data_IF_252422633539
#
_entry.id   IF_252422633539
#
_cell.length_a   1.000
_cell.length_b   1.000
_cell.length_c   1.000
_cell.angle_alpha   90.00
_cell.angle_beta   90.00
_cell.angle_gamma   90.00
#
_symmetry.space_group_name_H-M   'P 1'
#
loop_
_entity.id
_entity.type
_entity.pdbx_description
1 polymer ?
#
# COMPACT_ATOMS: atom_id res chain seq x y z
N UNK A 1 -14.94 2.73 -9.17
CA UNK A 1 -14.45 1.38 -9.08
C UNK A 1 -15.41 0.41 -9.22
N UNK A 2 -16.83 0.77 -10.32
CA UNK A 2 -17.98 -0.34 -10.61
C UNK A 2 -17.26 -0.86 -11.88
N UNK A 3 -16.21 -0.21 -12.95
CA UNK A 3 -15.35 -0.78 -14.22
C UNK A 3 -14.25 -1.65 -13.61
N UNK A 4 -13.54 -1.15 -12.87
CA UNK A 4 -12.05 -2.07 -12.66
C UNK A 4 -12.13 -2.23 -10.96
N UNK A 5 -12.47 -3.71 -10.56
CA UNK A 5 -12.62 -4.18 -9.51
C UNK A 5 -11.27 -4.12 -8.53
N UNK A 6 -12.18 -3.35 -7.37
CA UNK A 6 -11.21 -3.40 -6.31
C UNK A 6 -9.27 -3.66 -6.10
N UNK A 7 -9.44 -5.18 -6.20
CA UNK A 7 -8.20 -5.78 -6.50
C UNK A 7 -7.69 -5.40 -7.61
N UNK A 8 -7.53 -4.75 -8.77
CA UNK A 8 -6.80 -4.70 -9.71
C UNK A 8 -6.02 -3.42 -9.66
N UNK A 9 -6.70 -2.72 -8.83
CA UNK A 9 -6.59 -0.76 -8.52
C UNK A 9 -5.13 -1.09 -7.43
N UNK A 10 -5.71 -1.96 -6.68
CA UNK A 10 -4.95 -2.43 -5.69
C UNK A 10 -3.29 -3.05 -6.23
N UNK A 11 -3.91 -3.66 -7.05
CA UNK A 11 -2.38 -4.19 -7.81
C UNK A 11 -1.82 -3.36 -8.54
N UNK A 12 -2.34 -2.99 -8.81
CA UNK A 12 -1.35 -1.30 -9.88
C UNK A 12 -0.38 -0.90 -9.10
N UNK A 13 -1.47 -0.64 -7.71
CA UNK A 13 -0.94 0.48 -6.62
C UNK A 13 0.10 -0.27 -6.22
N UNK A 14 0.24 -1.41 -6.24
CA UNK A 14 1.87 -2.56 -5.65
C UNK A 14 3.44 -2.30 -6.61
N UNK A 15 2.51 -2.66 -7.98
CA UNK A 15 3.50 -2.14 -9.05
C UNK A 15 3.49 -0.94 -9.36
N UNK A 16 3.15 0.02 -8.53
CA UNK A 16 3.89 1.83 -9.07
C UNK A 16 4.89 1.30 -7.70
N UNK A 17 4.36 1.28 -6.51
CA UNK A 17 5.48 1.09 -5.28
C UNK A 17 6.68 0.21 -5.83
N UNK A 18 6.55 -1.00 -5.89
CA UNK A 18 7.61 -1.66 -6.58
C UNK A 18 8.78 -0.95 -7.45
N UNK A 19 7.93 -0.12 -8.47
CA UNK A 19 8.79 0.35 -9.75
C UNK A 19 9.87 1.19 -8.75
N UNK A 20 9.17 1.81 -7.81
CA UNK A 20 9.45 3.29 -6.89
C UNK A 20 10.90 2.57 -6.10
N UNK A 21 10.56 1.13 -5.64
CA UNK A 21 11.48 0.96 -5.11
C UNK A 21 12.72 0.19 -6.06
N UNK A 22 12.65 -0.29 -7.39
CA UNK A 22 13.45 -0.01 -8.11
C UNK A 22 14.49 0.79 -8.43
N UNK A 23 14.12 2.15 -8.72
CA UNK A 23 14.54 3.85 -9.05
C UNK A 23 14.80 3.68 -7.87
N UNK A 24 14.54 3.75 -6.52
CA UNK A 24 15.32 4.25 -5.20
C UNK A 24 16.81 2.97 -5.11
N UNK A 25 16.59 1.98 -5.31
CA UNK A 25 17.61 1.31 -5.38
C UNK A 25 18.91 1.55 -6.21
N UNK A 26 18.54 2.24 -7.50
CA UNK A 26 19.34 2.92 -8.44
C UNK A 26 20.20 3.83 -8.45
N UNK A 27 20.09 4.50 -7.32
CA UNK A 27 20.87 5.66 -6.75
C UNK A 27 19.86 6.99 -6.64
N UNK A 28 21.06 8.06 -6.17
CA UNK A 28 19.94 9.31 -5.89
C UNK A 28 20.59 10.67 -7.33
N UNK A 29 20.82 10.30 -8.41
CA UNK A 29 20.67 10.66 -9.47
C UNK A 29 19.03 11.73 -9.20
N UNK A 30 19.36 13.03 -9.45
CA UNK A 30 18.50 13.98 -9.41
C UNK A 30 17.35 13.50 -10.01
N UNK A 31 17.02 12.71 -11.06
CA UNK A 31 15.72 12.24 -12.19
C UNK A 31 14.67 11.21 -10.90
N UNK A 32 16.06 9.96 -10.86
CA UNK A 32 15.48 8.91 -9.86
C UNK A 32 14.89 9.22 -8.23
N UNK A 33 15.46 10.28 -7.88
CA UNK A 33 15.15 11.15 -6.88
C UNK A 33 13.59 11.97 -6.90
N UNK A 34 13.20 12.68 -7.91
CA UNK A 34 11.89 12.99 -8.31
C UNK A 34 11.11 12.06 -8.65
N UNK A 35 11.54 10.87 -9.23
CA UNK A 35 10.37 10.10 -9.42
C UNK A 35 10.13 9.26 -8.71
N UNK A 36 11.13 9.06 -7.08
CA UNK A 36 10.75 8.32 -6.04
C UNK A 36 9.67 9.26 -5.36
N UNK A 37 9.60 10.55 -4.97
CA UNK A 37 8.70 11.51 -4.46
C UNK A 37 7.34 11.23 -4.87
N UNK A 38 7.01 11.24 -6.52
CA UNK A 38 6.11 10.87 -6.82
C UNK A 38 5.06 9.48 -6.96
N UNK A 39 6.13 8.94 -7.55
CA UNK A 39 5.62 7.39 -7.52
C UNK A 39 4.61 6.65 -6.73
N UNK A 40 5.28 7.21 -4.62
CA UNK A 40 5.23 6.80 -3.57
C UNK A 40 3.33 7.31 -3.28
N UNK A 41 3.55 8.39 -3.81
CA UNK A 41 2.25 8.66 -3.29
C UNK A 41 0.87 8.57 -4.28
N UNK A 42 1.20 8.27 -5.76
CA UNK A 42 0.34 7.66 -6.46
C UNK A 42 -0.29 6.01 -5.87
N UNK A 43 1.30 5.28 -5.67
CA UNK A 43 0.97 4.10 -5.31
C UNK A 43 -0.07 3.80 -4.13
N UNK A 44 0.59 4.42 -2.73
CA UNK A 44 -0.48 4.98 -1.17
C UNK A 44 -1.73 5.27 -1.44
N UNK A 45 -1.80 6.52 -2.15
CA UNK A 45 -3.23 6.18 -3.18
C UNK A 45 -4.26 5.22 -2.90
N UNK A 46 -3.72 4.51 -4.27
CA UNK A 46 -4.54 2.97 -5.05
C UNK A 46 -4.97 2.05 -3.79
N UNK A 47 -3.73 1.97 -3.04
CA UNK A 47 -4.07 0.87 -1.51
C UNK A 47 -4.62 1.69 -0.64
N UNK A 48 -4.88 2.83 -0.14
CA UNK A 48 -5.68 3.63 0.66
C UNK A 48 -7.28 3.56 0.25
N UNK A 49 -7.17 3.93 -1.15
CA UNK A 49 -8.59 3.40 -1.48
C UNK A 49 -9.33 2.38 -1.57
N UNK A 50 -8.35 1.69 -2.18
CA UNK A 50 -8.75 -0.41 -2.31
C UNK A 50 -9.23 -0.66 -0.87
N UNK A 51 -8.31 -0.36 0.32
CA UNK A 51 -8.36 -0.84 1.78
C UNK A 51 -9.13 -0.34 2.10
N UNK A 52 -9.59 0.91 2.51
CA UNK A 52 -10.94 1.51 2.62
C UNK A 52 -12.35 0.72 1.77
N UNK A 53 -12.05 0.81 0.93
CA UNK A 53 -13.61 -0.03 -0.07
C UNK A 53 -14.03 -1.49 0.24
N UNK A 54 -12.57 -2.09 0.35
CA UNK A 54 -12.75 -3.39 1.83
C UNK A 54 -13.13 -3.56 2.79
N UNK A 55 -13.31 -2.64 3.20
CA UNK A 55 -13.41 -2.29 4.68
C UNK A 55 -14.91 -2.00 4.53
N UNK A 56 -15.47 -0.86 3.72
CA UNK A 56 -17.12 -0.90 3.56
C UNK A 56 -17.84 -2.26 2.97
N UNK A 57 -17.17 -2.43 2.18
CA UNK A 57 -17.80 -4.51 1.91
C UNK A 57 -17.97 -5.09 2.93
N UNK A 58 -16.94 -5.44 4.08
CA UNK A 58 -17.23 -6.00 5.37
C UNK A 58 -18.29 -5.75 6.54
N UNK A 59 -18.27 -4.63 6.41
CA UNK A 59 -18.53 -3.70 7.83
C UNK A 59 -20.16 -3.41 7.35
N UNK A 60 -21.44 -3.36 8.50
CA UNK A 60 -22.29 -2.90 8.63
C UNK A 60 -22.35 -1.19 8.76
N UNK A 61 -23.44 -0.61 8.33
CA UNK A 61 -23.06 0.60 8.22
C UNK A 61 -23.20 1.70 9.23
N UNK A 62 -23.25 1.16 10.62
CA UNK A 62 -22.66 1.69 12.00
C UNK A 62 -21.61 1.48 12.53
N UNK A 63 -20.80 0.32 11.87
CA UNK A 63 -19.82 -0.28 12.13
C UNK A 63 -18.79 0.18 11.39
N UNK A 64 -18.64 0.60 10.29
CA UNK A 64 -18.24 1.52 9.36
C UNK A 64 -17.58 2.79 9.42
N UNK A 65 -17.97 3.45 10.22
CA UNK A 65 -17.82 4.76 10.57
C UNK A 65 -16.43 4.16 11.71
N UNK A 66 -17.04 3.29 12.57
CA UNK A 66 -15.87 2.60 13.59
C UNK A 66 -14.53 2.19 13.14
N UNK A 67 -14.78 1.43 12.00
CA UNK A 67 -13.85 0.35 10.92
C UNK A 67 -12.82 1.99 10.51
N UNK A 68 -13.18 2.78 10.12
CA UNK A 68 -12.73 3.95 9.36
C UNK A 68 -11.79 5.06 10.14
N UNK A 69 -12.64 5.16 11.40
CA UNK A 69 -11.69 5.89 12.20
C UNK A 69 -11.10 5.13 13.04
N UNK A 70 -10.81 3.84 13.00
CA UNK A 70 -9.61 3.07 13.60
C UNK A 70 -8.68 3.19 12.08
N UNK A 71 -8.46 2.94 11.53
CA UNK A 71 -8.01 2.68 9.74
C UNK A 71 -7.18 4.07 9.76
N UNK A 72 -7.94 5.29 9.93
CA UNK A 72 -7.20 6.46 10.14
C UNK A 72 -6.35 6.69 10.80
N UNK A 73 -6.76 6.70 12.73
CA UNK A 73 -5.82 6.73 13.41
C UNK A 73 -4.60 5.73 13.16
N UNK A 74 -5.11 4.60 12.98
CA UNK A 74 -3.31 3.75 12.52
C UNK A 74 -2.82 4.63 12.06
N UNK A 75 -3.44 5.01 10.57
CA UNK A 75 -2.36 5.39 9.62
C UNK A 75 -1.22 6.93 10.43
N UNK A 76 -2.36 7.82 10.86
CA UNK A 76 -1.99 8.89 11.41
C UNK A 76 -1.19 8.57 12.02
N UNK A 77 -1.40 7.73 13.48
CA UNK A 77 -0.01 7.23 14.29
C UNK A 77 0.91 6.44 13.78
N UNK A 78 0.93 5.84 13.13
CA UNK A 78 2.12 4.97 12.18
C UNK A 78 2.95 5.91 11.43
N UNK A 79 2.38 7.49 10.96
CA UNK A 79 2.83 8.09 9.85
C UNK A 79 3.33 9.10 11.11
N UNK A 80 2.95 9.58 12.14
CA UNK A 80 3.73 9.98 13.63
C UNK A 80 4.91 9.62 14.00
N UNK A 81 5.13 8.25 13.89
CA UNK A 81 6.25 7.44 14.53
C UNK A 81 7.13 7.21 13.37
N UNK A 82 6.91 6.95 12.09
CA UNK A 82 7.85 7.36 11.43
C UNK A 82 8.18 8.52 10.75
N UNK A 83 7.51 9.74 11.07
CA UNK A 83 8.00 10.80 10.65
C UNK A 83 8.81 11.11 11.66
N UNK A 84 9.07 10.96 12.89
CA UNK A 84 9.81 11.20 14.43
C UNK A 84 10.93 10.01 14.61
N UNK A 85 10.99 8.92 14.06
CA UNK A 85 11.99 7.86 13.38
C UNK A 85 12.41 8.05 12.28
N UNK A 86 12.58 8.68 11.13
CA UNK A 86 12.76 9.44 10.01
C UNK A 86 14.16 9.42 9.97
N UNK A 87 14.69 10.61 10.36
CA UNK A 87 15.83 11.18 10.91
C UNK A 87 16.97 10.30 11.15
N UNK A 88 16.67 9.45 12.24
CA UNK A 88 17.43 8.42 12.68
C UNK A 88 17.49 7.14 12.17
N UNK A 89 16.06 6.49 11.46
CA UNK A 89 16.57 5.56 10.43
C UNK A 89 17.28 5.68 9.33
N UNK A 90 17.14 6.86 8.57
CA UNK A 90 18.13 7.27 7.87
C UNK A 90 19.49 7.52 7.96
N UNK A 91 19.72 7.86 9.36
CA UNK A 91 21.40 7.85 9.83
C UNK A 91 22.04 6.39 10.02
N UNK A 92 21.13 5.76 10.43
CA UNK A 92 21.42 4.55 11.11
C UNK A 92 21.52 3.42 9.99
N UNK A 93 20.29 3.20 9.06
CA UNK A 93 20.57 2.32 7.43
C UNK A 93 20.32 2.74 6.50
N UNK A 94 20.69 4.15 6.27
CA UNK A 94 20.72 4.91 4.68
C UNK A 94 19.64 4.42 3.93
N UNK A 95 19.85 5.45 2.85
CA UNK A 95 18.72 5.87 1.87
C UNK A 95 18.52 4.39 1.26
N UNK A 96 19.66 3.37 0.68
CA UNK A 96 18.92 1.72 0.17
C UNK A 96 18.19 1.17 0.75
N UNK A 97 18.72 0.44 2.29
CA UNK A 97 18.44 0.08 2.96
C UNK A 97 16.79 0.41 3.68
N UNK A 98 17.10 1.81 3.41
CA UNK A 98 15.00 2.13 4.11
C UNK A 98 14.57 1.64 3.48
N UNK A 99 14.67 2.03 1.91
CA UNK A 99 13.53 1.33 -0.01
C UNK A 99 14.01 0.33 0.20
N UNK A 100 14.90 -0.49 0.86
CA UNK A 100 14.77 -1.95 0.35
C UNK A 100 13.90 -2.93 1.55
N UNK A 101 14.13 -2.12 2.43
CA UNK A 101 12.51 -2.62 3.85
C UNK A 101 11.45 -2.40 2.94
N UNK A 102 11.19 -1.87 2.39
CA UNK A 102 9.97 -1.41 1.67
C UNK A 102 9.47 -2.68 0.88
N UNK A 103 10.17 -3.26 0.41
CA UNK A 103 10.04 -4.63 -0.75
C UNK A 103 9.41 -5.71 0.24
N UNK A 104 9.95 -6.20 1.37
CA UNK A 104 9.29 -7.43 2.02
C UNK A 104 7.89 -6.90 2.54
N UNK A 105 7.56 -5.62 2.49
CA UNK A 105 6.11 -5.34 3.21
C UNK A 105 5.29 -5.27 2.04
N UNK A 106 5.91 -5.00 0.56
CA UNK A 106 4.90 -4.78 0.04
C UNK A 106 4.63 -5.85 -0.67
N UNK A 107 6.16 -7.16 -0.81
CA UNK A 107 5.63 -8.67 -1.29
C UNK A 107 4.34 -9.32 -0.21
N UNK A 108 4.36 -9.09 0.94
CA UNK A 108 3.04 -9.59 1.97
C UNK A 108 2.02 -9.12 1.28
N UNK A 109 1.79 -7.54 1.06
CA UNK A 109 1.05 -6.99 0.60
C UNK A 109 0.36 -7.47 -0.66
N UNK A 110 1.23 -7.89 -1.14
CA UNK A 110 0.63 -8.36 -2.56
C UNK A 110 0.16 -10.08 -2.19
N UNK A 111 0.80 -10.76 -2.14
CA UNK A 111 0.21 -11.74 -1.39
C UNK A 111 -0.80 -12.16 -1.14
N UNK A 112 -1.13 -10.98 -0.40
CA UNK A 112 -2.44 -11.22 0.75
C UNK A 112 -3.59 -10.60 -0.26
N UNK A 113 -3.40 -10.29 -1.42
CA UNK A 113 -4.00 -9.75 -2.22
C UNK A 113 -4.35 -10.46 -3.42
N UNK A 114 -3.48 -10.97 -3.72
CA UNK A 114 -3.76 -11.89 -4.51
C UNK A 114 -4.10 -13.37 -3.90
N UNK A 115 -4.27 -13.35 -3.01
CA UNK A 115 -4.94 -14.61 -1.87
C UNK A 115 -5.97 -13.96 -2.02
N UNK A 116 -6.51 -13.36 -1.91
CA UNK A 116 -8.13 -12.38 -1.71
C UNK A 116 -8.40 -12.45 -3.35
N UNK A 117 -8.02 -12.38 -4.32
CA UNK A 117 -8.46 -12.52 -5.38
C UNK A 117 -8.58 -13.83 -5.82
N UNK A 118 -7.76 -14.59 -5.45
CA UNK A 118 -8.27 -15.79 -5.54
C UNK A 118 -9.28 -16.89 -5.01
N UNK A 119 -9.49 -16.24 -3.74
CA UNK A 119 -10.31 -16.71 -2.71
C UNK A 119 -11.86 -16.02 -3.30
N UNK A 120 -11.88 -14.93 -4.07
CA UNK A 120 -12.94 -14.38 -4.62
C UNK A 120 -13.51 -15.52 -6.21
N UNK A 121 -12.61 -15.99 -7.01
CA UNK A 121 -12.37 -16.06 -7.68
C UNK A 121 -13.09 -17.65 -7.72
N UNK A 122 -12.86 -18.35 -6.49
CA UNK A 122 -13.29 -19.89 -6.23
C UNK A 122 -14.56 -19.65 -5.97
N UNK A 123 -14.56 -18.86 -5.03
CA UNK A 123 -16.16 -18.62 -4.57
C UNK A 123 -17.28 -18.23 -5.43
N UNK A 124 -17.11 -17.59 -6.72
CA UNK A 124 -17.37 -17.25 -7.68
C UNK A 124 -18.06 -18.93 -8.68
N UNK A 125 -16.95 -19.49 -8.57
CA UNK A 125 -16.80 -20.76 -9.72
C UNK A 125 -17.63 -21.42 -8.56
N UNK A 126 -17.88 -22.19 -7.05
CA UNK A 126 -18.69 -22.73 -6.62
C UNK A 126 -20.24 -22.39 -6.03
N UNK A 127 -20.83 -21.01 -6.92
CA UNK A 127 -22.01 -20.78 -6.83
C UNK A 127 -22.40 -20.87 -8.23
N UNK A 128 -21.67 -21.02 -9.07
CA UNK A 128 -22.36 -21.27 -10.57
C UNK A 128 -22.43 -23.00 -10.71
#
# INVERSE_FOLDING_TARGET
MARFGVLRIMLTGIVILAAHAGMALTGTVFGSFLGALVLPGVGWNFLCIGGTTLLTEIYTPPERARAQATNDLTIFAVGLASSLAAGALLQQLGWQTLNAVLLPWLGIAALAILWLAMSRTKQAQQAA
#
